data_IF_885992415214
#
_entry.id   IF_885992415214
#
_cell.length_a   1.000
_cell.length_b   1.000
_cell.length_c   1.000
_cell.angle_alpha   90.00
_cell.angle_beta   90.00
_cell.angle_gamma   90.00
#
_symmetry.space_group_name_H-M   'P 1'
#
loop_
_entity.id
_entity.type
_entity.pdbx_description
1 polymer ?
#
# COMPACT_ATOMS: atom_id res chain seq x y z
N UNK A 1 -2.40 -13.66 -3.69
CA UNK A 1 -2.17 -14.81 -3.13
C UNK A 1 -1.33 -15.17 -1.93
N UNK A 2 -0.05 -14.23 -1.86
CA UNK A 2 0.30 -14.00 -0.41
C UNK A 2 -0.09 -13.51 0.93
N UNK A 3 -0.63 -12.44 -0.09
CA UNK A 3 -1.46 -11.94 1.28
C UNK A 3 -2.79 -12.29 1.85
N UNK A 4 -3.14 -13.44 1.11
CA UNK A 4 -4.30 -14.73 1.32
C UNK A 4 -3.88 -15.37 2.51
N UNK A 5 -2.88 -16.00 2.19
CA UNK A 5 -2.18 -16.73 2.90
C UNK A 5 -1.96 -16.19 4.67
N UNK A 6 -1.65 -14.98 4.57
CA UNK A 6 -0.75 -14.00 5.80
C UNK A 6 -2.29 -12.91 6.78
N UNK A 7 -3.50 -13.31 5.98
CA UNK A 7 -4.82 -12.73 6.59
C UNK A 7 -5.41 -12.79 7.78
N UNK A 8 -4.91 -14.18 8.36
CA UNK A 8 -5.27 -14.25 9.77
C UNK A 8 -4.40 -13.51 10.98
N UNK A 9 -3.09 -14.11 10.45
CA UNK A 9 -2.33 -12.85 10.66
C UNK A 9 -2.32 -11.63 11.43
N UNK A 10 -2.55 -11.19 10.30
CA UNK A 10 -2.94 -9.60 9.59
C UNK A 10 -3.69 -9.24 11.00
N UNK A 11 -4.76 -9.96 10.62
CA UNK A 11 -6.54 -9.44 11.73
C UNK A 11 -6.04 -10.32 13.04
N UNK A 12 -5.14 -10.76 13.42
CA UNK A 12 -4.50 -10.84 14.83
C UNK A 12 -3.86 -9.80 15.28
N UNK A 13 -3.34 -8.71 14.34
CA UNK A 13 -2.28 -7.99 14.55
C UNK A 13 -3.23 -6.69 15.09
N UNK A 14 -4.22 -6.24 14.60
CA UNK A 14 -5.56 -5.35 13.88
C UNK A 14 -6.06 -4.87 15.68
N UNK A 15 -5.29 -3.76 15.89
CA UNK A 15 -5.79 -3.04 17.18
C UNK A 15 -6.11 -2.30 17.35
N UNK A 16 -5.60 -1.27 15.84
CA UNK A 16 -6.32 0.15 15.80
C UNK A 16 -6.45 0.37 14.14
N UNK A 17 -7.17 1.55 14.28
CA UNK A 17 -7.81 2.45 15.00
C UNK A 17 -9.19 1.40 16.00
N UNK A 18 -9.80 0.82 15.21
CA UNK A 18 -11.01 0.16 15.71
C UNK A 18 -10.06 -1.89 15.76
N UNK A 19 -10.14 -2.52 16.80
CA UNK A 19 -9.73 -3.95 16.90
C UNK A 19 -10.84 -4.59 16.88
N UNK A 20 -11.46 -5.08 15.21
CA UNK A 20 -12.33 -5.80 15.01
C UNK A 20 -11.81 -6.85 14.78
N UNK A 21 -10.33 -7.07 14.20
CA UNK A 21 -9.65 -7.91 13.66
C UNK A 21 -9.61 -8.51 12.12
N UNK A 22 -10.12 -7.63 11.36
CA UNK A 22 -10.78 -7.70 9.96
C UNK A 22 -9.45 -6.76 9.13
N UNK A 23 -8.30 -6.20 8.95
CA UNK A 23 -7.46 -6.01 8.95
C UNK A 23 -7.12 -6.67 7.44
N UNK A 24 -6.63 -7.58 7.80
CA UNK A 24 -5.81 -8.67 6.39
C UNK A 24 -7.40 -9.28 5.61
N UNK A 25 -8.41 -9.02 6.16
CA UNK A 25 -9.69 -9.39 5.26
C UNK A 25 -10.29 -8.86 4.46
N UNK A 26 -9.93 -7.64 4.78
CA UNK A 26 -10.42 -6.19 4.61
C UNK A 26 -9.40 -6.08 3.65
N UNK A 27 -8.19 -5.76 3.45
CA UNK A 27 -7.32 -6.11 2.38
C UNK A 27 -7.62 -6.71 1.23
N UNK A 28 -7.75 -8.36 1.32
CA UNK A 28 -7.66 -9.19 0.68
C UNK A 28 -9.05 -9.26 -0.26
N UNK A 29 -10.37 -8.80 0.56
CA UNK A 29 -11.69 -8.51 -0.27
C UNK A 29 -11.24 -7.34 -1.24
N UNK A 30 -10.53 -6.22 -0.77
CA UNK A 30 -10.66 -5.43 -1.58
C UNK A 30 -10.02 -5.22 -2.99
N UNK A 31 -8.67 -6.46 -2.72
CA UNK A 31 -7.96 -6.42 -3.68
C UNK A 31 -8.95 -7.69 -4.58
N UNK A 32 -9.26 -8.62 -4.47
CA UNK A 32 -10.41 -9.78 -4.76
C UNK A 32 -11.57 -9.05 -5.54
N UNK A 33 -12.25 -7.72 -5.08
CA UNK A 33 -13.05 -7.32 -5.43
C UNK A 33 -12.73 -6.91 -6.94
N UNK A 34 -11.49 -5.94 -6.64
CA UNK A 34 -10.32 -5.02 -8.30
C UNK A 34 -10.65 -6.23 -9.17
N UNK A 35 -9.62 -7.70 -8.62
CA UNK A 35 -9.44 -8.49 -9.01
C UNK A 35 -10.38 -9.19 -10.28
N UNK A 36 -12.06 -9.59 -9.56
CA UNK A 36 -12.95 -9.76 -10.23
C UNK A 36 -13.56 -9.11 -11.47
N UNK A 37 -13.46 -7.58 -10.71
CA UNK A 37 -13.89 -6.75 -12.11
C UNK A 37 -12.93 -6.33 -12.97
N UNK A 38 -11.69 -6.70 -13.14
CA UNK A 38 -10.66 -6.27 -14.12
C UNK A 38 -10.98 -7.88 -15.31
N UNK A 39 -11.96 -8.41 -14.82
CA UNK A 39 -12.19 -9.71 -15.90
C UNK A 39 -13.22 -9.28 -16.81
N UNK A 40 -13.79 -7.82 -16.86
CA UNK A 40 -14.87 -7.18 -17.71
C UNK A 40 -13.81 -6.56 -18.74
N UNK A 41 -12.68 -6.52 -18.59
CA UNK A 41 -11.50 -5.91 -19.49
C UNK A 41 -10.55 -6.90 -20.12
N UNK A 42 -10.36 -7.88 -19.95
CA UNK A 42 -9.62 -9.70 -20.51
C UNK A 42 -9.59 -9.18 -21.90
N UNK A 43 -10.58 -8.82 -22.65
CA UNK A 43 -10.51 -8.97 -24.32
C UNK A 43 -9.94 -7.19 -24.65
N UNK A 44 -9.60 -6.66 -23.81
CA UNK A 44 -9.14 -5.04 -23.83
C UNK A 44 -7.46 -5.06 -24.17
N UNK A 45 -7.03 -5.35 -24.89
CA UNK A 45 -5.40 -4.81 -25.22
C UNK A 45 -4.77 -3.28 -24.37
N UNK A 46 -4.64 -3.86 -23.55
CA UNK A 46 -4.20 -2.15 -22.18
C UNK A 46 -2.55 -2.25 -22.37
N UNK A 47 -2.18 -0.80 -21.90
CA UNK A 47 -0.87 -0.81 -21.03
C UNK A 47 -0.22 -1.04 -20.05
N UNK A 48 0.38 -1.19 -19.69
CA UNK A 48 0.91 -1.88 -17.96
C UNK A 48 0.04 -0.05 -17.55
N UNK A 49 0.41 0.72 -17.98
CA UNK A 49 0.01 1.95 -17.08
C UNK A 49 -1.81 2.63 -16.69
N UNK A 50 -2.11 1.97 -18.36
CA UNK A 50 -3.70 1.77 -17.98
C UNK A 50 -4.15 0.70 -17.57
N UNK A 51 -3.89 -0.17 -17.57
CA UNK A 51 -4.14 -1.04 -16.49
C UNK A 51 -4.15 -1.30 -14.92
N UNK A 52 -2.97 -0.63 -14.73
CA UNK A 52 -2.78 -0.61 -13.26
C UNK A 52 -3.87 0.55 -12.84
N UNK A 53 -4.33 2.12 -13.64
CA UNK A 53 -5.00 3.27 -13.43
C UNK A 53 -6.84 2.51 -13.04
N UNK A 54 -7.08 1.19 -14.42
CA UNK A 54 -8.44 0.67 -14.20
C UNK A 54 -8.32 -0.25 -12.67
N UNK A 55 -7.22 -0.95 -12.60
CA UNK A 55 -7.13 -1.64 -11.14
C UNK A 55 -7.51 -0.77 -10.32
N UNK A 56 -6.73 0.42 -9.54
CA UNK A 56 -6.68 1.28 -8.70
C UNK A 56 -8.18 2.00 -8.29
N UNK A 57 -8.63 2.59 -9.85
CA UNK A 57 -10.08 2.27 -9.86
C UNK A 57 -10.97 1.25 -8.93
N UNK A 58 -11.09 0.28 -9.70
CA UNK A 58 -11.52 -0.74 -9.16
C UNK A 58 -11.17 -0.90 -7.83
N UNK A 59 -9.96 -1.02 -7.54
CA UNK A 59 -9.61 -1.39 -5.15
C UNK A 59 -10.57 -0.32 -5.15
N UNK A 60 -10.74 1.13 -5.04
CA UNK A 60 -11.50 1.77 -4.32
C UNK A 60 -13.01 1.84 -4.36
N UNK A 61 -13.51 1.27 -5.61
CA UNK A 61 -15.05 0.97 -6.12
C UNK A 61 -15.13 -0.45 -5.19
N UNK A 62 -14.16 -1.12 -4.51
CA UNK A 62 -14.72 -2.36 -4.00
C UNK A 62 -13.85 -2.49 -2.13
N UNK A 63 -13.15 -0.87 -2.26
CA UNK A 63 -12.36 -1.41 -1.38
C UNK A 63 -13.56 -1.68 0.51
N UNK A 64 -12.98 -2.12 1.43
CA UNK A 64 -13.02 -2.65 2.62
C UNK A 64 -12.60 -2.15 4.02
N UNK A 65 -13.21 -1.26 4.70
CA UNK A 65 -12.42 -1.12 6.15
C UNK A 65 -11.58 -0.04 5.74
N UNK A 66 -10.97 0.55 6.90
CA UNK A 66 -10.35 1.57 6.84
C UNK A 66 -8.75 1.16 6.40
N UNK A 67 -8.18 -0.17 6.24
CA UNK A 67 -6.94 -0.89 6.09
C UNK A 67 -7.18 -0.99 4.38
N UNK A 68 -8.42 -1.26 3.57
CA UNK A 68 -8.64 -1.09 2.46
C UNK A 68 -8.84 -0.48 1.59
N UNK A 69 -9.70 1.06 2.91
CA UNK A 69 -9.70 2.50 1.47
C UNK A 69 -7.86 3.12 1.66
N UNK A 70 -7.37 3.02 2.43
CA UNK A 70 -5.99 3.50 2.55
C UNK A 70 -4.87 3.05 1.55
N UNK A 71 -5.18 1.23 1.03
CA UNK A 71 -4.20 0.46 0.32
C UNK A 71 -4.73 1.24 -1.08
N UNK A 72 -6.28 1.22 -1.13
CA UNK A 72 -6.88 1.98 -2.62
C UNK A 72 -6.61 3.37 -2.83
N UNK A 73 -6.40 4.30 -1.80
CA UNK A 73 -5.88 5.42 -2.17
C UNK A 73 -4.46 5.61 -2.50
N UNK A 74 -3.62 4.88 -1.80
CA UNK A 74 -1.89 4.84 -2.52
C UNK A 74 -2.02 4.40 -3.68
N UNK A 75 -2.58 2.87 -4.10
CA UNK A 75 -2.50 2.69 -5.46
C UNK A 75 -3.18 3.57 -6.86
N UNK A 76 -4.03 4.37 -5.76
CA UNK A 76 -4.85 5.43 -7.38
C UNK A 76 -3.89 6.21 -6.88
N UNK A 77 -2.80 7.07 -6.13
CA UNK A 77 -2.16 7.99 -6.88
C UNK A 77 -0.37 7.32 -7.07
N UNK A 78 -0.72 6.31 -6.82
CA UNK A 78 0.13 5.10 -7.86
C UNK A 78 0.24 5.34 -9.28
N UNK A 79 -0.98 5.16 -9.55
CA UNK A 79 -1.65 4.38 -11.14
C UNK A 79 -1.25 6.17 -11.55
N UNK A 80 -2.20 6.88 -11.05
CA UNK A 80 -2.27 8.28 -11.96
C UNK A 80 -1.04 9.04 -12.69
N UNK A 81 0.16 8.59 -11.84
CA UNK A 81 1.23 9.55 -12.15
C UNK A 81 2.23 8.51 -13.26
N UNK A 82 1.93 6.70 -13.34
CA UNK A 82 2.59 5.82 -14.05
C UNK A 82 1.29 5.66 -15.07
N UNK A 83 0.28 5.95 -15.64
CA UNK A 83 -0.92 5.88 -16.38
C UNK A 83 -0.24 6.04 -17.42
N UNK A 84 0.44 7.32 -18.21
CA UNK A 84 1.52 7.01 -19.50
C UNK A 84 2.34 5.88 -19.93
N UNK A 85 2.28 4.73 -18.80
CA UNK A 85 3.36 3.88 -18.98
C UNK A 85 4.66 4.64 -18.89
N UNK A 86 5.30 4.89 -18.29
CA UNK A 86 6.48 5.63 -17.83
C UNK A 86 6.59 4.93 -16.24
N UNK A 87 7.40 4.45 -16.76
CA UNK A 87 8.05 3.54 -14.99
C UNK A 87 9.50 3.90 -15.29
N UNK A 88 9.69 4.67 -15.21
CA UNK A 88 11.31 5.23 -15.28
C UNK A 88 11.67 5.41 -13.63
N UNK A 89 12.74 5.38 -13.21
CA UNK A 89 13.01 5.46 -11.46
C UNK A 89 12.28 6.26 -11.15
N UNK A 90 12.20 7.42 -11.91
CA UNK A 90 11.82 9.19 -11.31
C UNK A 90 10.40 9.22 -10.95
N UNK A 91 9.64 8.70 -12.35
CA UNK A 91 8.77 8.48 -12.36
C UNK A 91 7.77 7.55 -10.95
N UNK A 92 8.38 6.27 -11.12
CA UNK A 92 7.77 5.68 -9.75
C UNK A 92 8.47 6.22 -8.87
N UNK A 93 9.65 6.88 -8.40
CA UNK A 93 9.28 7.98 -7.12
C UNK A 93 8.30 8.55 -7.17
N UNK A 94 7.90 9.31 -8.19
CA UNK A 94 6.68 10.58 -8.15
C UNK A 94 5.60 9.39 -7.77
N UNK A 95 5.33 8.45 -8.27
CA UNK A 95 4.44 7.73 -7.95
C UNK A 95 3.93 7.06 -6.63
N UNK A 96 4.81 6.71 -6.02
CA UNK A 96 5.25 6.39 -4.48
C UNK A 96 4.74 7.70 -3.85
N UNK A 97 5.25 8.65 -3.91
CA UNK A 97 5.14 10.06 -3.75
C UNK A 97 3.37 10.38 -3.65
N UNK A 98 3.31 10.54 -4.81
CA UNK A 98 1.73 11.00 -5.21
C UNK A 98 0.71 10.08 -4.00
N UNK A 99 1.31 8.51 -4.41
CA UNK A 99 0.55 7.24 -3.46
C UNK A 99 0.27 7.66 -1.77
N UNK A 100 1.53 7.85 -1.36
CA UNK A 100 1.58 8.36 -0.09
C UNK A 100 0.53 9.47 0.43
N UNK A 101 0.65 10.55 -0.16
CA UNK A 101 -0.03 11.91 -0.35
C UNK A 101 -1.28 11.62 -0.24
N UNK A 102 -1.66 11.01 -1.08
CA UNK A 102 -3.68 10.50 -1.64
C UNK A 102 -3.60 9.56 -0.09
N UNK A 103 -3.36 8.75 0.17
CA UNK A 103 -3.70 8.16 1.40
C UNK A 103 -3.49 8.46 2.51
N UNK A 104 -2.67 9.93 2.55
CA UNK A 104 -2.77 10.66 4.18
C UNK A 104 -3.60 11.53 4.06
N UNK A 105 -3.90 12.10 2.95
CA UNK A 105 -4.80 13.44 2.65
C UNK A 105 -6.11 12.66 2.72
N UNK A 106 -6.59 11.55 2.95
CA UNK A 106 -7.49 10.78 2.23
C UNK A 106 -7.89 10.06 3.57
N UNK A 107 -7.28 10.07 4.78
CA UNK A 107 -7.36 9.77 5.72
C UNK A 107 -7.75 10.91 6.85
N UNK A 108 -8.57 10.78 7.53
CA UNK A 108 -9.31 11.16 8.53
C UNK A 108 -8.59 11.75 9.54
N UNK A 109 -7.54 11.20 9.86
CA UNK A 109 -6.82 11.26 11.52
C UNK A 109 -5.37 10.49 11.47
N UNK A 110 -4.88 10.56 10.22
CA UNK A 110 -3.41 9.93 10.05
C UNK A 110 -2.58 9.86 11.46
N UNK A 111 -2.16 8.88 11.44
CA UNK A 111 -1.37 8.88 12.91
C UNK A 111 -0.09 7.75 12.29
N UNK A 112 0.90 8.00 13.39
CA UNK A 112 2.67 7.29 12.81
C UNK A 112 2.39 6.37 13.87
N UNK A 113 3.43 5.42 13.33
CA UNK A 113 2.99 3.61 13.78
C UNK A 113 2.15 3.03 12.88
N UNK A 114 1.92 3.60 11.94
CA UNK A 114 0.24 2.44 10.67
C UNK A 114 1.08 2.43 9.56
N UNK A 115 -0.06 1.61 8.45
CA UNK A 115 0.50 1.94 7.20
C UNK A 115 1.16 2.90 6.36
N UNK A 116 0.62 3.77 7.05
CA UNK A 116 0.94 5.59 6.26
C UNK A 116 2.45 5.59 6.42
N UNK A 117 3.09 5.20 7.89
CA UNK A 117 4.59 5.24 8.53
C UNK A 117 5.19 4.50 7.36
N UNK A 118 4.65 3.38 6.88
CA UNK A 118 5.23 2.39 6.35
C UNK A 118 5.76 3.18 4.48
N UNK A 119 4.28 3.76 4.38
CA UNK A 119 4.15 4.49 2.93
C UNK A 119 5.21 5.50 2.73
N UNK A 120 5.30 6.38 3.96
CA UNK A 120 6.36 7.35 4.01
C UNK A 120 7.65 6.61 3.79
N UNK A 121 8.16 5.62 4.82
CA UNK A 121 9.28 4.92 4.88
C UNK A 121 9.95 4.73 3.58
N UNK A 122 8.89 3.73 2.41
CA UNK A 122 9.01 3.37 1.24
C UNK A 122 9.49 4.49 0.62
N UNK A 123 9.21 5.75 0.87
CA UNK A 123 9.31 7.40 -0.31
C UNK A 123 10.49 7.12 0.28
N UNK A 124 11.14 7.34 1.30
CA UNK A 124 12.23 8.23 1.42
C UNK A 124 13.24 6.79 1.59
N UNK A 125 12.64 5.58 1.30
CA UNK A 125 13.84 4.99 1.12
C UNK A 125 14.72 4.31 -0.10
N UNK A 126 13.24 4.64 -1.12
CA UNK A 126 13.09 4.76 -2.47
C UNK A 126 14.14 5.37 -3.18
N UNK A 127 14.49 6.90 -2.29
CA UNK A 127 14.94 8.32 -2.57
C UNK A 127 15.90 8.04 -2.55
N UNK A 128 16.30 7.44 -1.34
CA UNK A 128 17.93 7.19 -1.21
C UNK A 128 18.33 5.67 -2.13
N UNK A 129 17.81 5.03 -2.47
CA UNK A 129 18.57 4.17 -3.42
C UNK A 129 18.61 4.40 -4.76
N UNK A 130 17.85 5.08 -5.34
CA UNK A 130 17.30 5.72 -6.69
C UNK A 130 18.74 6.29 -7.12
N UNK A 131 19.74 6.72 -6.23
CA UNK A 131 21.17 7.32 -6.60
C UNK A 131 21.89 6.42 -7.08
N UNK A 132 21.58 5.49 -6.87
CA UNK A 132 22.82 4.27 -6.78
C UNK A 132 22.23 2.13 -7.49
N UNK A 133 21.16 2.62 -8.12
CA UNK A 133 20.42 1.86 -8.53
C UNK A 133 19.09 2.90 -9.92
N UNK A 134 19.44 2.31 -10.71
CA UNK A 134 18.46 2.38 -12.36
C UNK A 134 17.39 1.64 -12.28
N UNK A 135 17.02 0.32 -11.91
CA UNK A 135 15.83 -0.29 -11.54
C UNK A 135 15.28 -0.55 -10.87
N UNK A 136 13.42 0.28 -11.02
CA UNK A 136 13.02 0.53 -9.96
C UNK A 136 12.17 -0.57 -9.49
N UNK A 137 12.45 -1.76 -9.95
CA UNK A 137 12.12 -3.14 -9.45
C UNK A 137 12.95 -3.56 -8.44
N UNK A 138 14.27 -3.60 -9.00
CA UNK A 138 15.16 -3.71 -7.84
C UNK A 138 15.67 -2.99 -6.56
N UNK A 139 15.15 -1.25 -6.97
CA UNK A 139 14.77 -0.33 -5.95
C UNK A 139 13.81 -0.82 -5.21
N UNK A 140 12.68 -0.90 -5.61
CA UNK A 140 11.85 -1.64 -4.43
C UNK A 140 12.05 -2.70 -3.96
N UNK A 141 12.56 -3.39 -4.36
CA UNK A 141 13.30 -4.81 -3.69
C UNK A 141 14.19 -5.21 -2.52
N UNK A 142 14.79 -3.84 -2.81
CA UNK A 142 16.14 -3.46 -1.83
C UNK A 142 15.83 -2.52 -0.82
N UNK A 143 14.11 -1.87 -0.60
CA UNK A 143 13.58 -1.02 0.11
C UNK A 143 12.91 -1.92 1.38
N UNK A 144 12.89 -3.22 1.29
CA UNK A 144 11.96 -4.38 2.26
C UNK A 144 12.54 -4.87 3.37
N UNK A 145 13.76 -4.76 3.38
CA UNK A 145 14.09 -4.93 4.87
C UNK A 145 13.83 -4.00 5.49
N UNK A 146 14.21 -2.83 5.44
CA UNK A 146 14.27 -1.12 5.48
C UNK A 146 12.98 -0.92 6.26
N UNK A 147 12.03 -1.16 4.92
CA UNK A 147 10.26 -1.43 5.87
C UNK A 147 9.92 -2.66 6.42
N UNK A 148 10.60 -3.51 7.39
CA UNK A 148 10.80 -4.55 8.33
C UNK A 148 10.95 -3.95 9.45
N UNK A 149 11.95 -2.98 9.55
CA UNK A 149 12.78 -2.73 10.78
C UNK A 149 11.87 -1.51 11.12
N UNK A 150 10.99 -0.60 10.13
CA UNK A 150 10.57 0.03 10.26
C UNK A 150 8.99 -0.42 11.21
N UNK A 151 8.43 -1.38 10.43
CA UNK A 151 7.10 -1.84 11.00
C UNK A 151 7.47 -2.43 12.26
N UNK A 152 8.53 -2.96 12.83
CA UNK A 152 9.03 -3.20 13.93
C UNK A 152 9.23 -2.19 14.95
N UNK A 153 9.19 -0.92 14.95
CA UNK A 153 9.23 0.24 15.58
C UNK A 153 7.76 0.81 15.53
N UNK A 154 6.76 0.48 14.98
CA UNK A 154 5.31 1.08 15.10
C UNK A 154 4.93 1.14 16.92
N UNK A 155 5.23 0.03 17.09
CA UNK A 155 4.97 -0.23 18.56
C UNK A 155 5.38 0.91 19.38
N UNK A 156 6.75 1.60 19.11
CA UNK A 156 7.39 2.91 19.83
C UNK A 156 6.46 4.00 19.46
N UNK A 157 5.74 3.89 18.57
CA UNK A 157 4.94 5.37 17.74
C UNK A 157 3.68 5.41 17.89
N UNK A 158 3.15 4.63 18.34
CA UNK A 158 1.60 4.46 18.59
C UNK A 158 0.80 3.37 19.58
N UNK A 159 0.86 3.99 20.85
CA UNK A 159 1.11 3.62 21.99
C UNK A 159 0.09 2.22 22.30
N UNK A 160 -1.12 2.06 21.39
CA UNK A 160 -1.79 1.03 21.57
C UNK A 160 -1.44 -0.05 21.43
N UNK A 161 -0.08 -0.07 19.97
CA UNK A 161 0.07 -1.16 19.38
C UNK A 161 1.44 -1.95 20.73
N UNK A 162 1.90 -0.78 21.40
CA UNK A 162 2.93 -1.10 22.58
C UNK A 162 2.60 -1.77 23.90
N UNK A 163 0.84 -1.19 24.17
CA UNK A 163 0.36 -2.07 24.89
C UNK A 163 -0.41 -3.19 25.07
N UNK A 164 -0.49 -3.53 23.43
CA UNK A 164 -1.04 -5.07 22.93
C UNK A 164 -0.17 -5.91 22.84
N UNK A 165 1.05 -5.12 22.64
CA UNK A 165 2.49 -6.16 22.14
C UNK A 165 2.65 -6.37 20.88
N UNK A 166 1.91 -5.90 20.11
CA UNK A 166 1.80 -5.86 18.21
C UNK A 166 2.60 -5.15 17.83
N UNK A 167 3.29 -5.39 15.99
CA UNK A 167 3.18 -4.12 15.23
C UNK A 167 2.13 -4.20 14.82
N UNK A 168 1.95 -2.86 13.29
CA UNK A 168 0.79 -2.41 12.73
C UNK A 168 0.74 -4.01 11.69
N UNK A 169 -0.88 -3.97 11.69
CA UNK A 169 -1.26 -5.18 10.91
C UNK A 169 -0.87 -4.38 9.46
#
# INVERSE_FOLDING_TARGET
RYLNKHKEYLNSLNVFPVPDGDTGLNMVLTLQGAMANMKNFENQTMLPGEYLKNFAEQMLLNSRGCSGVILSLFMQGFAEIVQNNDFSKENVYRAIENGYRNAYEGTENPREGTMLTLMRALKEKYAELMEEEDDPIVIISKTIPYLKEVLNKTPEMLPVLKQAGVVDA
#
